data_IF_000642714305
#
_entry.id   IF_000642714305
#
_cell.length_a   1.000
_cell.length_b   1.000
_cell.length_c   1.000
_cell.angle_alpha   90.00
_cell.angle_beta   90.00
_cell.angle_gamma   90.00
#
_symmetry.space_group_name_H-M   'P 1'
#
loop_
_entity.id
_entity.type
_entity.pdbx_description
1 polymer ?
#
# COMPACT_ATOMS: atom_id res chain seq x y z
N UNK A 1 -9.70 -11.17 -11.58
CA UNK A 1 -9.28 -10.00 -10.86
C UNK A 1 -9.57 -10.19 -9.75
N UNK A 2 -9.23 -10.48 -8.57
CA UNK A 2 -9.25 -10.65 -6.97
C UNK A 2 -9.53 -9.20 -6.38
N UNK A 3 -9.99 -8.62 -5.51
CA UNK A 3 -10.33 -7.16 -4.73
C UNK A 3 -9.78 -7.67 -3.45
N UNK A 4 -8.99 -6.88 -2.70
CA UNK A 4 -8.64 -6.91 -1.44
C UNK A 4 -8.72 -5.33 -1.10
N UNK A 5 -9.43 -5.44 0.33
CA UNK A 5 -9.75 -3.97 0.86
C UNK A 5 -8.97 -3.67 2.48
N UNK A 6 -8.24 -2.91 2.75
CA UNK A 6 -7.90 -3.01 3.91
C UNK A 6 -8.97 -2.44 4.78
N UNK A 7 -8.93 -2.61 6.36
CA UNK A 7 -9.53 -2.21 7.82
C UNK A 7 -9.19 -0.28 7.06
N UNK A 8 -10.23 0.29 7.40
CA UNK A 8 -10.39 1.64 7.46
C UNK A 8 -9.66 2.41 8.82
N UNK A 9 -8.83 3.20 8.96
CA UNK A 9 -8.16 3.65 10.06
C UNK A 9 -8.09 5.31 10.01
N UNK A 10 -8.92 5.97 11.17
CA UNK A 10 -8.47 6.82 11.33
C UNK A 10 -7.04 7.77 11.77
N UNK A 11 -6.33 8.51 11.11
CA UNK A 11 -5.12 8.97 11.34
C UNK A 11 -4.83 10.47 11.44
N UNK A 12 -4.26 10.91 12.98
CA UNK A 12 -5.01 12.02 13.57
C UNK A 12 -3.03 13.02 12.57
N UNK A 13 -3.51 13.07 11.40
CA UNK A 13 -2.78 13.73 10.75
C UNK A 13 -3.66 14.72 9.49
N UNK A 14 -3.63 15.89 8.85
CA UNK A 14 -3.70 16.30 7.99
C UNK A 14 -3.91 15.68 6.37
N UNK A 15 -4.78 15.32 5.67
CA UNK A 15 -4.84 14.21 4.69
C UNK A 15 -3.57 14.86 3.45
N UNK A 16 -3.24 16.18 3.55
CA UNK A 16 -1.88 16.67 3.27
C UNK A 16 -0.66 16.34 3.84
N UNK A 17 -0.25 16.09 5.00
CA UNK A 17 0.43 15.68 5.49
C UNK A 17 0.71 14.05 4.99
N UNK A 18 -0.30 13.31 5.18
CA UNK A 18 -0.07 11.89 5.22
C UNK A 18 0.00 11.83 3.54
N UNK A 19 -0.59 12.20 2.58
CA UNK A 19 -0.15 12.32 0.59
C UNK A 19 1.06 12.92 0.70
N UNK A 20 1.68 13.59 1.52
CA UNK A 20 3.35 14.50 1.40
C UNK A 20 4.37 13.01 1.59
N UNK A 21 4.09 12.60 2.63
CA UNK A 21 4.49 10.90 3.45
C UNK A 21 4.33 10.16 2.47
N UNK A 22 3.63 9.42 1.83
CA UNK A 22 3.02 8.66 1.24
C UNK A 22 3.42 8.44 -0.38
N UNK A 23 3.94 10.22 -0.66
CA UNK A 23 4.01 10.65 -2.35
C UNK A 23 5.94 10.32 -2.63
N UNK A 24 6.70 9.54 -1.06
CA UNK A 24 7.95 9.12 -1.60
C UNK A 24 8.14 7.96 -1.16
N UNK A 25 8.54 6.86 -2.01
CA UNK A 25 8.85 5.30 -1.64
C UNK A 25 9.57 5.12 -0.79
N UNK A 26 10.18 6.05 -0.46
CA UNK A 26 11.78 5.80 0.75
C UNK A 26 10.80 5.70 2.04
N UNK A 27 10.21 6.80 2.41
CA UNK A 27 9.11 6.69 3.64
C UNK A 27 8.50 5.45 3.80
N UNK A 28 7.95 4.51 2.49
CA UNK A 28 7.29 3.40 2.84
C UNK A 28 7.75 2.23 3.63
N UNK A 29 9.36 2.21 3.98
CA UNK A 29 10.23 1.62 4.71
C UNK A 29 9.73 1.71 6.16
N UNK A 30 9.20 2.81 6.49
CA UNK A 30 8.46 2.92 8.10
C UNK A 30 7.38 1.95 7.80
N UNK A 31 7.20 1.37 7.10
CA UNK A 31 5.38 0.91 6.97
C UNK A 31 5.82 -0.54 6.68
N UNK A 32 6.78 -1.02 6.57
CA UNK A 32 6.86 -2.04 6.20
C UNK A 32 7.25 -3.25 6.94
N UNK A 33 6.06 -4.43 7.05
CA UNK A 33 5.94 -5.48 8.34
C UNK A 33 7.43 -6.30 8.18
N UNK A 34 7.43 -6.80 9.65
CA UNK A 34 8.92 -7.89 9.28
C UNK A 34 8.70 -8.88 8.41
N UNK A 35 7.77 -9.23 7.90
CA UNK A 35 7.58 -10.43 6.65
C UNK A 35 8.39 -9.67 5.17
N UNK A 36 8.34 -8.63 5.23
CA UNK A 36 8.85 -8.00 4.15
C UNK A 36 10.49 -7.82 4.24
N UNK A 37 10.70 -8.35 3.05
CA UNK A 37 12.63 -8.63 2.85
C UNK A 37 13.27 -7.85 1.48
N UNK A 38 14.14 -7.69 1.46
CA UNK A 38 14.38 -7.66 0.11
C UNK A 38 14.14 -6.42 -0.65
N UNK A 39 13.76 -4.96 0.60
CA UNK A 39 13.56 -3.88 0.58
C UNK A 39 14.33 -3.04 -0.63
N UNK A 40 14.05 -2.26 -1.82
CA UNK A 40 14.77 -1.33 -2.21
C UNK A 40 13.31 -0.28 -2.45
N UNK A 41 13.87 0.83 -2.84
CA UNK A 41 13.34 1.78 -3.23
C UNK A 41 14.11 3.24 -3.83
N UNK A 42 13.40 4.09 -4.42
CA UNK A 42 13.67 5.38 -4.82
C UNK A 42 12.44 5.74 -4.25
N UNK A 43 12.65 7.63 -4.94
CA UNK A 43 11.53 8.06 -4.46
C UNK A 43 10.27 7.79 -5.65
N UNK A 44 10.79 7.47 -5.87
CA UNK A 44 9.34 6.95 -7.22
C UNK A 44 8.77 5.62 -7.65
N UNK A 45 9.62 4.60 -6.75
CA UNK A 45 9.50 3.23 -6.71
C UNK A 45 10.05 2.38 -5.99
N UNK A 46 9.28 1.20 -5.66
CA UNK A 46 9.79 -0.06 -4.44
C UNK A 46 10.10 -1.59 -5.52
N UNK A 47 10.96 -2.44 -5.04
CA UNK A 47 10.49 -3.50 -5.22
C UNK A 47 11.00 -4.05 -3.19
N UNK A 48 10.53 -5.47 -3.29
CA UNK A 48 10.09 -6.33 -2.20
C UNK A 48 9.94 -7.70 -2.06
N UNK A 49 9.99 -8.39 -1.03
CA UNK A 49 9.45 -9.88 -1.47
C UNK A 49 8.72 -9.93 0.01
N UNK A 50 7.76 -10.02 -0.37
CA UNK A 50 6.41 -10.80 1.05
C UNK A 50 6.95 -12.44 1.32
N UNK A 51 7.35 -12.15 2.30
CA UNK A 51 8.16 -13.93 2.55
C UNK A 51 6.95 -14.63 3.00
N UNK A 52 7.49 -16.13 2.29
CA UNK A 52 6.04 -17.03 2.14
C UNK A 52 5.29 -16.96 0.71
N UNK A 53 5.46 -15.88 0.20
CA UNK A 53 4.78 -14.91 -1.00
C UNK A 53 5.27 -14.88 -2.36
N UNK A 54 5.30 -13.65 -2.71
CA UNK A 54 6.02 -13.06 -4.22
C UNK A 54 6.79 -12.17 -4.06
N UNK A 55 7.90 -11.91 -4.71
CA UNK A 55 8.57 -10.39 -5.00
C UNK A 55 7.56 -9.37 -5.89
N UNK A 56 7.75 -8.43 -5.40
CA UNK A 56 6.43 -7.16 -5.67
C UNK A 56 7.59 -5.94 -6.59
N UNK A 57 7.06 -5.77 -7.11
CA UNK A 57 8.11 -4.46 -7.76
C UNK A 57 6.70 -3.00 -8.15
N UNK A 58 6.95 -2.13 -7.83
CA UNK A 58 5.95 -0.85 -8.24
C UNK A 58 6.38 0.46 -8.35
N UNK A 59 5.60 1.50 -9.24
CA UNK A 59 5.75 2.40 -9.00
C UNK A 59 4.83 3.07 -9.05
N UNK A 60 4.86 5.05 -9.30
CA UNK A 60 3.33 5.23 -8.54
C UNK A 60 2.42 5.49 -9.82
N UNK A 61 1.52 5.04 -10.19
CA UNK A 61 0.74 5.69 -11.09
C UNK A 61 -0.40 6.61 -11.33
N UNK A 62 -1.60 6.97 -10.90
CA UNK A 62 -2.38 8.09 -11.34
C UNK A 62 -3.03 8.23 -9.97
N UNK A 63 -1.97 9.28 -9.20
CA UNK A 63 -2.10 9.95 -7.94
C UNK A 63 -2.91 11.25 -7.98
N UNK A 64 -4.30 11.75 -6.96
CA UNK A 64 -5.02 12.70 -6.62
C UNK A 64 -4.35 13.29 -5.73
N UNK A 65 -3.67 14.41 -5.79
CA UNK A 65 -3.42 15.17 -4.80
C UNK A 65 -4.39 15.19 -3.43
N UNK A 66 -3.77 14.98 -2.48
CA UNK A 66 -4.42 15.07 -0.82
C UNK A 66 -5.54 14.05 -0.99
N UNK A 67 -5.53 13.14 -1.75
CA UNK A 67 -7.13 11.94 -1.96
C UNK A 67 -6.59 11.02 -2.24
N UNK A 68 -5.45 10.59 -3.20
CA UNK A 68 -5.32 9.11 -3.79
C UNK A 68 -3.59 8.59 -4.39
N UNK A 69 -3.06 7.90 -3.64
CA UNK A 69 -2.01 7.64 -4.24
C UNK A 69 -1.92 6.15 -4.58
N UNK A 70 -1.76 6.19 -5.94
CA UNK A 70 -1.98 4.71 -6.76
C UNK A 70 -0.71 4.18 -6.98
N UNK A 71 -0.62 3.27 -6.86
CA UNK A 71 1.31 2.12 -7.13
C UNK A 71 0.20 1.04 -8.10
N UNK A 72 1.34 1.01 -9.39
CA UNK A 72 0.89 -0.40 -10.20
C UNK A 72 2.31 -1.19 -10.56
N UNK A 73 1.78 -2.17 -10.37
CA UNK A 73 3.26 -3.33 -10.90
C UNK A 73 3.84 -3.00 -11.65
N UNK A 74 5.46 -2.88 -11.49
CA UNK A 74 6.00 -2.05 -12.32
C UNK A 74 7.54 -3.32 -13.18
N UNK A 75 7.88 -3.46 -14.30
CA UNK A 75 9.25 -4.30 -14.00
C UNK A 75 8.36 -5.85 -14.26
N UNK A 76 8.98 -6.94 -13.40
CA UNK A 76 8.90 -8.69 -13.42
C UNK A 76 7.84 -8.23 -12.41
N UNK A 77 6.68 -9.03 -12.05
CA UNK A 77 6.20 -9.48 -11.12
C UNK A 77 5.04 -10.72 -11.49
N UNK A 78 4.92 -11.16 -10.55
CA UNK A 78 4.43 -12.72 -11.09
C UNK A 78 2.61 -12.69 -11.52
N UNK A 79 2.39 -11.26 -11.06
CA UNK A 79 0.92 -11.30 -11.50
C UNK A 79 0.64 -9.65 -12.02
N UNK A 80 -0.05 -9.04 -12.78
CA UNK A 80 -0.55 -7.30 -12.77
C UNK A 80 -1.17 -7.55 -11.44
N UNK A 81 -1.24 -6.07 -11.25
CA UNK A 81 -1.79 -5.33 -9.81
C UNK A 81 -1.59 -3.86 -9.65
N UNK A 82 -2.93 -3.25 -9.21
CA UNK A 82 -2.85 -1.96 -8.74
C UNK A 82 -2.82 -2.23 -7.09
N UNK A 83 -2.28 -0.88 -6.82
CA UNK A 83 -2.47 -0.64 -4.96
C UNK A 83 -2.94 0.78 -4.83
N UNK A 84 -4.03 1.27 -4.58
CA UNK A 84 -4.35 2.58 -4.18
C UNK A 84 -4.55 2.71 -2.60
N UNK A 85 -3.91 3.88 -2.35
CA UNK A 85 -3.96 4.30 -0.78
C UNK A 85 -4.97 5.48 -0.82
N UNK A 86 -6.51 5.45 -0.70
CA UNK A 86 -7.33 6.55 -0.17
C UNK A 86 -7.44 7.18 0.83
N UNK A 87 -7.47 8.71 0.84
CA UNK A 87 -7.35 9.88 2.08
C UNK A 87 -8.56 10.53 1.79
N UNK A 88 -9.18 10.17 3.04
CA UNK A 88 -10.29 10.73 2.91
C UNK A 88 -10.39 12.21 4.06
N UNK A 89 -10.35 13.25 3.80
CA UNK A 89 -9.91 14.22 4.80
C UNK A 89 -11.20 14.23 5.94
N UNK A 90 -11.51 14.82 6.95
CA UNK A 90 -12.06 14.40 8.11
C UNK A 90 -11.79 15.87 8.75
N UNK A 91 -12.39 16.39 10.05
CA UNK A 91 -12.63 17.88 10.10
C UNK A 91 -11.19 17.93 11.02
N UNK A 92 -10.65 18.46 11.56
CA UNK A 92 -9.05 20.28 11.84
C UNK A 92 -7.91 18.48 11.01
N UNK A 93 -6.89 18.35 11.67
CA UNK A 93 -5.41 17.71 11.10
C UNK A 93 -6.44 16.64 11.36
N UNK A 94 -7.13 15.95 11.16
CA UNK A 94 -7.05 14.08 10.52
C UNK A 94 -7.84 14.05 9.25
N UNK A 95 -7.45 12.39 8.93
CA UNK A 95 -8.19 12.27 7.60
C UNK A 95 -7.94 9.93 7.99
N UNK A 96 -9.36 9.86 7.20
CA UNK A 96 -9.23 8.33 7.31
C UNK A 96 -8.66 8.14 6.04
N UNK A 97 -7.23 6.82 6.09
CA UNK A 97 -6.89 6.53 5.41
C UNK A 97 -7.59 4.38 5.28
N UNK A 98 -7.44 4.15 4.06
CA UNK A 98 -7.63 2.78 3.49
C UNK A 98 -7.03 2.27 2.18
N UNK A 99 -6.80 1.23 2.15
CA UNK A 99 -5.79 0.96 0.71
C UNK A 99 -6.98 -0.72 0.06
N UNK A 100 -6.79 0.28 -1.53
CA UNK A 100 -7.15 -0.96 -2.37
C UNK A 100 -6.27 -1.71 -3.01
N UNK A 101 -6.34 -3.51 -3.19
CA UNK A 101 -5.41 -3.81 -3.96
C UNK A 101 -6.38 -4.65 -4.90
N UNK A 102 -5.83 -4.63 -6.15
CA UNK A 102 -6.42 -5.16 -7.58
C UNK A 102 -5.35 -5.83 -8.31
N UNK A 103 -5.70 -7.40 -8.03
CA UNK A 103 -4.60 -8.39 -9.07
C UNK A 103 -5.51 -9.18 -9.82
N UNK A 104 -5.01 -9.18 -10.78
CA UNK A 104 -4.39 -10.05 -12.21
C UNK A 104 -4.78 -11.61 -11.63
N UNK A 105 -4.78 -12.63 -10.88
CA UNK A 105 -4.45 -13.76 -10.20
C UNK A 105 -5.61 -14.28 -10.75
N UNK A 106 -5.21 -15.42 -11.53
CA UNK A 106 -5.87 -17.18 -11.96
C UNK A 106 -6.32 -17.44 -10.56
N UNK A 107 -7.37 -18.59 -10.25
CA UNK A 107 -8.10 -18.72 -9.14
C UNK A 107 -7.24 -19.87 -8.18
N UNK A 108 -6.01 -20.57 -8.73
CA UNK A 108 -5.12 -21.03 -7.91
C UNK A 108 -4.51 -19.90 -7.07
N UNK A 109 -3.66 -19.22 -7.98
CA UNK A 109 -2.76 -18.05 -7.01
C UNK A 109 -3.55 -17.29 -5.88
N UNK A 110 -4.70 -16.51 -6.22
CA UNK A 110 -5.43 -16.21 -5.82
C UNK A 110 -6.07 -16.91 -3.92
N UNK A 111 -6.00 -18.18 -4.43
CA UNK A 111 -6.20 -18.79 -2.78
C UNK A 111 -5.18 -18.69 -2.08
N UNK A 112 -3.65 -18.76 -2.71
CA UNK A 112 -3.09 -18.64 -1.82
C UNK A 112 -2.46 -17.51 -1.72
N UNK A 113 -2.39 -16.63 -2.05
CA UNK A 113 -2.03 -15.15 -2.30
C UNK A 113 -3.16 -14.01 -1.33
N UNK A 114 -4.58 -14.13 -1.28
CA UNK A 114 -5.40 -13.37 -0.65
C UNK A 114 -5.14 -13.11 0.44
N UNK A 115 -4.88 -14.34 1.78
CA UNK A 115 -4.67 -14.23 2.76
C UNK A 115 -3.36 -13.07 3.28
N UNK A 116 -2.63 -13.67 2.73
CA UNK A 116 -0.91 -13.13 3.07
C UNK A 116 -1.12 -11.72 2.72
N UNK A 117 -1.86 -11.29 1.59
CA UNK A 117 -1.84 -9.89 1.13
C UNK A 117 -3.20 -8.72 1.53
N UNK A 118 -4.06 -9.39 2.08
CA UNK A 118 -5.40 -9.33 2.99
C UNK A 118 -4.19 -8.23 4.31
N UNK A 119 -3.81 -9.59 4.74
CA UNK A 119 -3.02 -8.99 5.98
C UNK A 119 -2.03 -7.92 6.11
N UNK A 120 -1.26 -8.25 4.59
CA UNK A 120 -0.45 -7.27 4.22
C UNK A 120 -0.83 -5.73 4.04
N UNK A 121 -1.93 -5.08 3.70
CA UNK A 121 -2.41 -4.06 3.06
C UNK A 121 -2.60 -3.74 4.86
N UNK A 122 -3.58 -4.41 5.47
CA UNK A 122 -4.25 -4.17 6.68
C UNK A 122 -3.08 -3.70 8.02
N UNK A 123 -1.68 -4.55 7.63
CA UNK A 123 -0.76 -4.22 8.48
C UNK A 123 -0.24 -2.39 7.95
N UNK A 124 0.09 -2.34 6.55
CA UNK A 124 0.35 -1.10 6.16
C UNK A 124 0.14 0.08 6.66
N UNK A 125 -1.56 0.36 7.29
CA UNK A 125 -2.92 1.51 7.48
C UNK A 125 -2.45 1.30 8.86
N UNK A 126 -2.20 0.27 9.94
CA UNK A 126 -2.17 0.32 10.95
C UNK A 126 -0.44 0.84 11.15
N UNK A 127 0.28 0.12 10.89
CA UNK A 127 1.49 1.16 10.76
C UNK A 127 1.22 2.71 10.63
N UNK A 128 0.50 3.32 9.04
CA UNK A 128 0.82 4.37 9.30
C UNK A 128 0.04 5.14 10.48
N UNK A 129 -1.51 4.85 11.26
CA UNK A 129 -1.92 5.30 11.43
C UNK A 129 -0.87 5.33 13.19
N UNK A 130 -0.25 3.94 13.49
CA UNK A 130 1.02 4.47 14.97
C UNK A 130 1.83 5.34 14.43
N UNK A 131 2.18 5.96 13.00
CA UNK A 131 3.07 7.10 12.86
C UNK A 131 2.80 8.32 13.47
N UNK A 132 1.39 8.36 13.27
CA UNK A 132 0.72 9.71 13.64
C UNK A 132 -0.60 9.44 14.67
N UNK A 133 -0.02 8.80 15.80
CA UNK A 133 -0.68 8.58 16.92
C UNK A 133 -0.44 9.51 18.05
#
# INVERSE_FOLDING_TARGET
MTNITSTKKAIAASAETVYAFLSDFNNLKELMPSKVVNWSSTTTSCAFTIDGMAHLNMAFGKNVENEKIEMISAGKNPFSYDLSTNINKMEGENCEVYILFNADMNPMLAMMAKKPLQNFVDILVERLQEKYK
#
